data_IF_960614695016
#
_entry.id   IF_960614695016
#
_cell.length_a   1.000
_cell.length_b   1.000
_cell.length_c   1.000
_cell.angle_alpha   90.00
_cell.angle_beta   90.00
_cell.angle_gamma   90.00
#
_symmetry.space_group_name_H-M   'P 1'
#
loop_
_entity.id
_entity.type
_entity.pdbx_description
1 polymer ?
#
# COMPACT_ATOMS: atom_id res chain seq x y z
N UNK A 1 -9.04 17.69 7.19
CA UNK A 1 -7.33 17.26 6.15
C UNK A 1 -6.88 16.08 7.37
N UNK A 2 -6.10 15.08 7.25
CA UNK A 2 -5.65 14.35 7.86
C UNK A 2 -4.36 14.84 7.46
N UNK A 3 -3.70 14.85 8.95
CA UNK A 3 -2.22 15.26 9.04
C UNK A 3 -1.30 14.71 8.58
N UNK A 4 -0.83 15.10 7.36
CA UNK A 4 0.21 14.14 6.07
C UNK A 4 1.57 14.19 6.82
N UNK A 5 2.88 13.77 6.09
CA UNK A 5 4.01 13.83 6.14
C UNK A 5 4.08 15.48 6.47
N UNK A 6 3.69 16.52 5.30
CA UNK A 6 4.64 17.55 4.80
C UNK A 6 3.86 18.37 6.34
N UNK A 7 3.09 17.82 6.85
CA UNK A 7 1.91 18.62 8.05
C UNK A 7 3.17 18.54 9.39
N UNK A 8 3.11 17.02 9.46
CA UNK A 8 3.88 16.60 10.92
C UNK A 8 5.30 17.38 11.13
N UNK A 9 6.22 17.70 9.66
CA UNK A 9 7.55 18.82 9.34
C UNK A 9 6.93 19.84 10.37
N UNK A 10 5.88 20.46 9.34
CA UNK A 10 5.80 21.85 10.04
C UNK A 10 5.46 22.06 10.81
N UNK A 11 4.80 21.02 12.23
CA UNK A 11 4.17 21.48 13.15
C UNK A 11 4.52 20.70 14.24
N UNK A 12 6.07 20.99 14.56
CA UNK A 12 7.01 20.15 15.35
C UNK A 12 6.49 20.15 17.26
N UNK A 13 5.65 21.59 17.14
CA UNK A 13 5.40 21.32 18.40
C UNK A 13 3.99 20.71 18.88
N UNK A 14 3.33 19.99 17.77
CA UNK A 14 2.15 19.80 18.19
C UNK A 14 1.97 18.60 19.02
N UNK A 15 1.29 18.89 20.04
CA UNK A 15 1.02 17.73 20.75
C UNK A 15 -0.20 16.73 20.76
N UNK A 16 -0.04 15.21 20.44
CA UNK A 16 -0.84 14.28 20.43
C UNK A 16 -2.02 14.31 21.45
N UNK A 17 -3.40 14.40 20.53
CA UNK A 17 -4.54 14.36 21.91
C UNK A 17 -4.80 12.73 22.67
N UNK A 18 -5.06 12.47 23.48
CA UNK A 18 -5.30 11.33 24.47
C UNK A 18 -5.69 10.32 23.61
N UNK A 19 -6.50 10.35 22.25
CA UNK A 19 -7.10 9.39 21.46
C UNK A 19 -5.97 9.07 20.60
N UNK A 20 -5.58 10.27 20.18
CA UNK A 20 -4.24 9.88 18.81
C UNK A 20 -2.95 8.97 19.92
N UNK A 21 -2.60 9.89 20.67
CA UNK A 21 -1.67 9.21 21.61
C UNK A 21 -2.26 6.93 21.67
N UNK A 22 -3.62 6.49 22.67
CA UNK A 22 -4.27 5.75 22.64
C UNK A 22 -3.83 5.01 21.08
N UNK A 23 -4.39 5.53 20.08
CA UNK A 23 -4.34 4.83 19.04
C UNK A 23 -2.66 4.46 18.59
N UNK A 24 -2.30 5.14 18.27
CA UNK A 24 -0.88 5.10 17.99
C UNK A 24 0.15 4.21 18.89
N UNK A 25 -0.41 3.81 20.19
CA UNK A 25 0.54 2.71 20.82
C UNK A 25 -0.36 1.62 20.52
N UNK A 26 -1.48 1.61 20.19
CA UNK A 26 -1.93 0.27 20.07
C UNK A 26 -1.48 0.02 18.72
N UNK A 27 -1.15 0.51 17.49
CA UNK A 27 -0.11 0.50 16.31
C UNK A 27 1.13 0.25 16.70
N UNK A 28 1.69 0.47 17.33
CA UNK A 28 2.93 0.06 17.86
C UNK A 28 3.01 -1.51 18.39
N UNK A 29 2.46 -1.50 18.99
CA UNK A 29 2.23 -3.09 20.05
C UNK A 29 2.20 -3.74 18.94
N UNK A 30 0.99 -3.73 17.78
CA UNK A 30 0.88 -5.03 16.57
C UNK A 30 2.36 -5.14 15.54
N UNK A 31 2.79 -3.50 15.79
CA UNK A 31 3.84 -3.62 14.60
C UNK A 31 4.92 -4.46 15.31
N UNK A 32 5.02 -4.09 17.18
CA UNK A 32 6.12 -5.03 17.65
C UNK A 32 6.03 -6.31 17.68
N UNK A 33 4.16 -6.79 17.53
CA UNK A 33 4.09 -8.30 17.19
C UNK A 33 4.17 -8.80 15.71
N UNK A 34 4.99 -8.01 14.85
CA UNK A 34 5.36 -8.28 13.53
C UNK A 34 4.60 -8.10 12.53
N UNK A 35 3.35 -7.53 12.94
CA UNK A 35 2.17 -7.08 11.51
C UNK A 35 3.06 -6.13 10.96
N UNK A 36 2.93 -6.28 9.48
CA UNK A 36 3.19 -5.49 8.52
C UNK A 36 2.39 -4.31 8.55
N UNK A 37 3.50 -3.60 8.25
CA UNK A 37 3.26 -1.76 7.76
C UNK A 37 2.26 -1.83 7.39
N UNK A 38 1.91 -1.43 5.97
CA UNK A 38 1.32 -1.76 4.93
C UNK A 38 -0.33 -2.30 5.69
N UNK A 39 -0.34 -3.05 6.22
CA UNK A 39 -1.46 -3.73 7.16
C UNK A 39 -2.22 -2.66 8.07
N UNK A 40 -0.98 -2.22 8.81
CA UNK A 40 -1.52 -0.97 9.82
C UNK A 40 -2.07 0.31 8.93
N UNK A 41 -1.59 0.73 8.16
CA UNK A 41 -1.29 1.66 7.22
C UNK A 41 -3.28 1.23 6.16
N UNK A 42 -3.24 0.44 6.17
CA UNK A 42 -4.78 -0.07 5.30
C UNK A 42 -4.03 -0.04 3.77
N UNK A 43 -3.18 0.51 3.59
CA UNK A 43 -2.89 1.26 2.44
C UNK A 43 -1.31 0.71 1.44
N UNK A 44 -1.14 0.20 0.80
CA UNK A 44 0.22 -0.16 -0.27
C UNK A 44 0.34 0.53 -1.57
N UNK A 45 1.12 1.60 -1.85
CA UNK A 45 1.43 2.18 -2.77
C UNK A 45 2.42 0.74 -4.15
N UNK A 46 1.64 0.75 -5.16
CA UNK A 46 2.11 0.04 -6.94
C UNK A 46 1.95 0.68 -7.83
N UNK A 47 2.81 1.08 -8.39
CA UNK A 47 3.68 2.02 -9.30
C UNK A 47 3.26 3.70 -8.42
N UNK A 48 2.27 3.66 -9.23
CA UNK A 48 1.79 5.57 -8.83
C UNK A 48 0.49 5.79 -8.81
N UNK A 49 -0.15 4.34 -8.29
CA UNK A 49 -1.41 4.16 -7.55
C UNK A 49 -1.21 3.52 -5.98
N UNK A 50 -2.24 4.23 -5.29
CA UNK A 50 -2.46 3.66 -3.90
C UNK A 50 -3.52 2.40 -3.55
N UNK A 51 -3.03 1.14 -3.71
CA UNK A 51 -3.66 -0.05 -3.26
C UNK A 51 -4.50 -0.18 -1.67
N UNK A 52 -5.54 -0.54 -1.44
CA UNK A 52 -6.07 -0.82 -0.25
C UNK A 52 -5.69 -2.15 -0.19
N UNK A 53 -4.80 -2.60 1.15
CA UNK A 53 -4.42 -4.03 1.33
C UNK A 53 -5.14 -4.17 2.68
N UNK A 54 -5.32 -5.50 2.82
CA UNK A 54 -6.24 -5.93 3.78
C UNK A 54 -5.75 -7.55 4.63
N UNK A 55 -5.48 -8.37 5.23
CA UNK A 55 -4.70 -9.21 5.88
C UNK A 55 -5.28 -10.76 4.97
N UNK A 56 -6.13 -10.05 4.21
CA UNK A 56 -6.64 -11.65 3.41
C UNK A 56 -6.26 -11.60 1.87
N UNK A 57 -5.25 -10.23 1.88
CA UNK A 57 -4.68 -10.15 0.46
C UNK A 57 -3.03 -10.08 0.44
N UNK A 58 -2.49 -10.38 -0.66
CA UNK A 58 -0.96 -10.56 -0.43
C UNK A 58 -0.46 -8.83 -0.46
N UNK A 59 0.19 -8.82 0.12
CA UNK A 59 0.72 -6.76 -0.01
C UNK A 59 1.62 -7.24 -1.44
N UNK A 60 1.51 -6.31 -1.97
CA UNK A 60 1.64 -5.74 -3.48
C UNK A 60 3.49 -5.85 -3.33
N UNK A 61 4.05 -6.17 -3.65
CA UNK A 61 5.68 -6.47 -3.73
C UNK A 61 6.70 -5.34 -5.44
N UNK A 62 7.39 -4.95 -4.63
CA UNK A 62 8.00 -3.87 -6.16
C UNK A 62 8.80 -5.25 -7.51
N UNK A 63 8.84 -6.26 -6.91
CA UNK A 63 9.04 -7.16 -8.10
C UNK A 63 7.62 -7.28 -9.00
N UNK A 64 6.60 -7.20 -8.61
CA UNK A 64 5.58 -7.31 -9.28
C UNK A 64 5.43 -6.29 -10.73
N UNK A 65 5.69 -4.88 -10.08
CA UNK A 65 6.00 -3.86 -11.66
C UNK A 65 6.86 -4.62 -12.12
N UNK A 66 8.07 -5.05 -12.07
CA UNK A 66 8.74 -5.72 -12.81
C UNK A 66 8.01 -6.93 -13.98
N UNK A 67 7.21 -7.86 -13.68
CA UNK A 67 5.90 -8.68 -14.54
C UNK A 67 5.48 -7.74 -15.45
N UNK A 68 4.93 -6.86 -14.75
CA UNK A 68 3.80 -5.70 -15.93
C UNK A 68 4.64 -4.89 -16.71
N UNK A 69 6.07 -4.43 -16.33
CA UNK A 69 6.94 -4.15 -17.64
C UNK A 69 7.27 -4.84 -18.61
N UNK A 70 7.10 -6.49 -18.49
CA UNK A 70 7.96 -7.36 -18.87
C UNK A 70 6.90 -7.47 -20.13
N UNK A 71 5.88 -7.98 -19.54
CA UNK A 71 4.22 -8.04 -19.85
C UNK A 71 3.69 -6.83 -21.23
N UNK A 72 3.88 -5.81 -20.97
CA UNK A 72 3.64 -4.76 -21.67
C UNK A 72 4.44 -4.45 -23.28
N UNK A 73 6.19 -5.02 -22.52
CA UNK A 73 6.71 -5.19 -23.56
C UNK A 73 6.32 -6.10 -24.44
N UNK A 74 6.12 -7.60 -24.30
CA UNK A 74 6.11 -8.52 -25.16
C UNK A 74 4.73 -8.32 -26.20
N UNK A 75 3.74 -7.66 -25.12
CA UNK A 75 2.34 -7.68 -25.63
C UNK A 75 2.02 -5.87 -26.58
N UNK A 76 3.38 -5.63 -26.31
CA UNK A 76 3.20 -4.08 -27.29
C UNK A 76 2.67 -3.68 -28.66
N UNK A 77 1.68 -2.75 -28.52
CA UNK A 77 1.29 -2.78 -30.11
C UNK A 77 0.12 -3.90 -30.38
N UNK A 78 -0.03 -5.04 -29.69
CA UNK A 78 -1.51 -6.11 -29.95
C UNK A 78 -2.39 -6.23 -29.09
N UNK A 79 -3.21 -6.31 -29.57
CA UNK A 79 -4.41 -6.67 -29.28
C UNK A 79 -4.51 -8.09 -28.86
N UNK A 80 -4.46 -8.17 -27.23
CA UNK A 80 -4.80 -9.13 -26.46
C UNK A 80 -5.80 -9.43 -25.69
N UNK A 81 -5.98 -10.86 -25.17
CA UNK A 81 -6.80 -10.71 -24.06
C UNK A 81 -6.27 -11.34 -22.99
N UNK A 82 -6.19 -11.17 -21.57
CA UNK A 82 -5.18 -11.15 -20.58
C UNK A 82 -5.96 -11.69 -19.57
N UNK A 83 -5.71 -12.64 -18.60
CA UNK A 83 -6.64 -13.14 -17.35
C UNK A 83 -5.28 -13.26 -16.17
N UNK A 84 -5.68 -12.73 -15.08
CA UNK A 84 -5.04 -12.72 -13.93
C UNK A 84 -5.68 -13.51 -13.03
N UNK A 85 -4.94 -14.75 -12.57
CA UNK A 85 -5.04 -15.75 -12.05
C UNK A 85 -4.73 -15.17 -9.84
N UNK A 86 -5.56 -15.05 -9.62
CA UNK A 86 -5.34 -14.85 -7.40
C UNK A 86 -5.04 -13.40 -7.34
N UNK A 87 -5.78 -12.73 -8.51
CA UNK A 87 -5.66 -10.90 -8.62
C UNK A 87 -5.01 -10.06 -7.23
N UNK A 88 -5.91 -11.17 -5.94
CA UNK A 88 -5.59 -10.35 -4.67
C UNK A 88 -6.29 -9.11 -4.40
N UNK A 89 -5.22 -8.27 -4.46
CA UNK A 89 -6.06 -6.26 -4.17
C UNK A 89 -5.87 -6.10 -5.50
N UNK A 90 -5.69 -6.51 -6.76
CA UNK A 90 -6.46 -6.45 -8.15
C UNK A 90 -5.01 -5.57 -9.06
N UNK A 91 -3.64 -5.54 -8.48
CA UNK A 91 -2.54 -4.86 -8.76
C UNK A 91 -2.54 -5.23 -9.98
N UNK A 92 -2.24 -6.29 -10.27
CA UNK A 92 -1.65 -6.72 -11.98
C UNK A 92 -2.80 -6.06 -13.16
N UNK A 93 -4.19 -6.23 -12.99
CA UNK A 93 -5.25 -6.05 -13.89
C UNK A 93 -5.71 -4.42 -13.37
N UNK A 94 -5.16 -3.97 -12.44
CA UNK A 94 -5.58 -2.85 -13.03
C UNK A 94 -4.36 -1.00 -13.24
N UNK A 95 -3.34 -1.54 -12.98
CA UNK A 95 -2.29 -1.00 -13.51
C UNK A 95 -2.06 -1.65 -15.13
#
# INVERSE_FOLDING_TARGET
>A
MKKNHAWLITNKDYTLTTQETNTLKALIEQRQQGVPFAYLSGVKGFYHLDFIVTPDTLIPRPETELLIDIALDLFKDKSCKLLDLGTGSGIIAIT
#
